data_IF_686727862071
#
_entry.id   IF_686727862071
#
_cell.length_a   1.000
_cell.length_b   1.000
_cell.length_c   1.000
_cell.angle_alpha   90.00
_cell.angle_beta   90.00
_cell.angle_gamma   90.00
#
_symmetry.space_group_name_H-M   'P 1'
#
loop_
_entity.id
_entity.type
_entity.pdbx_description
1 polymer ?
#
# COMPACT_ATOMS: atom_id res chain seq x y z
N UNK A 1 -7.24 2.77 -16.25
CA UNK A 1 -6.31 2.73 -15.92
C UNK A 1 -5.26 3.42 -16.03
N UNK A 2 -4.71 3.57 -14.79
CA UNK A 2 -3.77 4.98 -14.44
C UNK A 2 -2.02 4.05 -14.68
N UNK A 3 -1.87 2.86 -14.76
CA UNK A 3 -0.80 1.74 -14.97
C UNK A 3 -0.74 1.10 -15.67
N UNK A 4 -1.10 1.48 -17.09
CA UNK A 4 -1.40 0.39 -18.26
C UNK A 4 -0.32 -0.52 -18.81
N UNK A 5 1.18 -0.37 -18.32
CA UNK A 5 2.79 -0.91 -18.91
C UNK A 5 2.13 -2.27 -18.01
N UNK A 6 3.47 -3.12 -18.80
CA UNK A 6 3.81 -4.18 -18.59
C UNK A 6 4.12 -4.48 -16.90
N UNK A 7 5.20 -5.43 -16.14
CA UNK A 7 5.41 -5.40 -15.11
C UNK A 7 7.07 -4.91 -15.27
N UNK A 8 7.33 -5.06 -16.53
CA UNK A 8 9.09 -4.24 -16.67
C UNK A 8 9.20 -2.67 -16.85
N UNK A 9 8.35 -2.79 -17.71
CA UNK A 9 7.87 -1.21 -17.77
C UNK A 9 7.67 0.06 -16.71
N UNK A 10 6.53 -0.88 -15.70
CA UNK A 10 6.18 -0.05 -14.77
C UNK A 10 7.50 0.16 -13.79
N UNK A 11 8.42 -1.27 -13.30
CA UNK A 11 9.38 -1.24 -12.88
C UNK A 11 10.53 -0.30 -13.45
N UNK A 12 10.82 -0.21 -14.62
CA UNK A 12 12.16 0.50 -15.38
C UNK A 12 11.66 2.00 -15.17
N UNK A 13 10.36 2.49 -15.39
CA UNK A 13 10.08 3.40 -14.77
C UNK A 13 10.36 4.24 -13.63
N UNK A 14 9.43 3.48 -12.66
CA UNK A 14 9.72 3.54 -11.22
C UNK A 14 11.61 3.91 -10.89
N UNK A 15 11.82 3.08 -11.03
CA UNK A 15 13.53 2.75 -10.51
C UNK A 15 14.15 3.96 -11.20
N UNK A 16 13.73 3.89 -12.71
CA UNK A 16 14.77 5.14 -13.21
C UNK A 16 14.34 6.68 -13.05
N UNK A 17 12.85 6.88 -13.56
CA UNK A 17 12.41 7.95 -13.21
C UNK A 17 12.12 8.86 -11.79
N UNK A 18 11.97 8.12 -11.03
CA UNK A 18 11.46 8.14 -9.71
C UNK A 18 12.68 7.97 -8.60
N UNK A 19 13.47 7.15 -8.92
CA UNK A 19 15.07 6.48 -8.53
C UNK A 19 14.38 5.65 -7.10
N UNK A 20 12.93 4.76 -6.47
CA UNK A 20 12.81 4.03 -5.61
C UNK A 20 13.67 3.04 -5.58
N UNK A 21 13.94 3.41 -4.09
CA UNK A 21 14.99 2.69 -3.86
C UNK A 21 14.41 1.29 -2.74
N UNK A 22 13.29 1.39 -2.95
CA UNK A 22 12.36 0.27 -2.63
C UNK A 22 11.75 -0.85 -3.27
N UNK A 23 11.73 -2.04 -3.01
CA UNK A 23 11.10 -3.27 -4.31
C UNK A 23 9.81 -2.77 -4.52
N UNK A 24 9.90 -2.57 -6.15
CA UNK A 24 8.68 -2.61 -6.61
C UNK A 24 7.93 -3.95 -7.16
N UNK A 25 6.41 -4.69 -6.80
CA UNK A 25 6.54 -5.57 -7.25
C UNK A 25 5.64 -5.78 -7.99
N UNK A 26 5.60 -7.13 -8.79
CA UNK A 26 4.55 -6.95 -9.86
C UNK A 26 2.86 -6.59 -10.13
N UNK A 27 1.97 -6.15 -10.93
CA UNK A 27 0.82 -5.58 -11.24
C UNK A 27 -0.07 -6.58 -10.65
N UNK A 28 -1.01 -6.35 -9.63
CA UNK A 28 -1.93 -7.25 -9.41
C UNK A 28 -3.27 -6.38 -9.05
N UNK A 29 -4.38 -7.14 -9.00
CA UNK A 29 -5.64 -6.66 -8.62
C UNK A 29 -5.78 -6.38 -6.91
N UNK A 30 -6.16 -5.57 -6.34
CA UNK A 30 -6.51 -4.77 -5.12
C UNK A 30 -7.94 -4.82 -5.04
N UNK A 31 -8.70 -4.95 -5.11
CA UNK A 31 -10.36 -5.36 -5.66
C UNK A 31 -11.01 -6.02 -6.59
N UNK A 32 -11.74 -6.38 -6.17
CA UNK A 32 -12.55 -7.36 -7.00
C UNK A 32 -12.47 -8.99 -6.50
N UNK A 33 -12.86 -10.03 -7.58
CA UNK A 33 -13.08 -11.57 -7.33
C UNK A 33 -11.50 -11.75 -7.50
N UNK A 34 -10.40 -11.03 -8.23
CA UNK A 34 -9.09 -11.74 -8.30
C UNK A 34 -8.03 -11.13 -7.51
N UNK A 35 -8.92 -10.26 -6.70
CA UNK A 35 -8.07 -9.33 -5.10
C UNK A 35 -7.06 -10.26 -4.85
N UNK A 36 -5.41 -9.82 -4.62
CA UNK A 36 -4.57 -10.92 -4.24
C UNK A 36 -4.77 -10.95 -2.55
N UNK A 37 -4.52 -12.33 -2.30
CA UNK A 37 -4.31 -12.51 -1.00
C UNK A 37 -4.09 -11.31 0.04
N UNK A 38 -2.61 -10.85 -0.04
CA UNK A 38 -2.00 -9.44 1.00
C UNK A 38 -2.86 -8.65 0.89
N UNK A 39 -3.69 -8.14 -0.18
CA UNK A 39 -4.73 -6.79 -0.18
C UNK A 39 -6.02 -7.98 0.53
N UNK A 40 -6.40 -9.11 0.34
CA UNK A 40 -7.42 -9.01 1.58
C UNK A 40 -7.15 -9.05 2.72
N UNK A 41 -5.53 -9.57 2.96
CA UNK A 41 -5.25 -9.26 4.58
C UNK A 41 -5.34 -7.82 4.91
N UNK A 42 -4.77 -6.63 4.07
CA UNK A 42 -4.44 -5.41 4.54
C UNK A 42 -5.93 -5.28 4.57
N UNK A 43 -6.81 -5.09 4.12
CA UNK A 43 -8.61 -4.71 3.58
C UNK A 43 -9.42 -5.02 5.37
N UNK A 44 -8.92 -6.32 5.42
CA UNK A 44 -9.87 -7.16 6.75
C UNK A 44 -9.46 -6.24 8.03
N UNK A 45 -8.56 -5.65 8.22
CA UNK A 45 -7.71 -5.25 9.21
C UNK A 45 -8.67 -3.72 9.81
N UNK A 46 -8.69 -2.89 8.51
CA UNK A 46 -9.80 -2.09 8.74
C UNK A 46 -11.21 -1.90 9.12
N UNK A 47 -11.74 -2.48 10.41
CA UNK A 47 -12.69 -2.87 10.37
C UNK A 47 -14.17 -1.55 11.05
N UNK A 48 -14.35 -0.53 9.85
CA UNK A 48 -15.25 0.50 9.82
C UNK A 48 -16.27 0.05 8.93
N UNK A 49 -17.51 0.28 9.27
CA UNK A 49 -18.89 0.38 8.45
C UNK A 49 -18.66 0.62 6.98
N UNK A 50 -17.42 1.47 6.48
CA UNK A 50 -17.19 1.90 5.34
C UNK A 50 -16.66 0.91 3.91
N UNK A 51 -16.98 0.05 4.40
CA UNK A 51 -16.51 -1.19 3.00
C UNK A 51 -14.86 -1.37 2.97
N UNK A 52 -14.44 -2.48 2.74
CA UNK A 52 -13.18 -2.77 2.68
C UNK A 52 -12.69 -3.00 1.58
N UNK A 53 -12.91 -2.18 0.32
CA UNK A 53 -12.64 -1.48 -0.69
C UNK A 53 -11.25 -0.53 -0.87
N UNK A 54 -10.26 -0.12 -1.88
CA UNK A 54 -9.30 0.53 -2.13
C UNK A 54 -10.09 1.62 -3.03
N UNK A 55 -10.01 2.77 -2.22
CA UNK A 55 -10.85 3.85 -2.96
C UNK A 55 -10.71 4.24 -4.54
N UNK A 56 -8.52 4.50 -4.38
CA UNK A 56 -7.79 5.00 -5.36
C UNK A 56 -6.38 4.96 -5.42
N UNK A 57 -5.43 5.46 -6.29
CA UNK A 57 -3.83 4.78 -5.36
C UNK A 57 -3.35 5.59 -4.83
N UNK A 58 -2.52 4.94 -4.26
CA UNK A 58 -1.12 5.69 -3.12
C UNK A 58 -1.79 5.76 -1.86
N UNK A 59 -3.22 4.84 -1.46
CA UNK A 59 -3.28 3.78 -0.27
C UNK A 59 -2.50 3.47 0.30
N UNK A 60 -2.15 3.75 1.92
CA UNK A 60 -1.41 3.18 2.64
C UNK A 60 -1.55 2.29 3.67
N UNK A 61 -0.61 1.29 3.75
CA UNK A 61 -0.99 0.44 4.96
C UNK A 61 0.14 0.57 6.10
N UNK A 62 0.08 0.52 7.03
CA UNK A 62 1.20 0.50 8.25
C UNK A 62 0.85 -0.75 8.66
N UNK A 63 1.86 -1.99 8.28
CA UNK A 63 2.01 -3.10 9.28
C UNK A 63 3.36 -3.18 10.38
N UNK A 64 2.96 -3.68 11.89
CA UNK A 64 3.89 -3.76 12.62
C UNK A 64 5.19 -4.80 12.39
N UNK A 65 5.96 -5.29 13.27
CA UNK A 65 6.84 -6.19 13.49
C UNK A 65 6.70 -7.29 13.54
N UNK A 66 5.16 -7.66 13.90
CA UNK A 66 4.65 -9.02 14.67
C UNK A 66 3.15 -9.58 13.11
N UNK A 67 3.66 -8.31 12.19
CA UNK A 67 2.52 -8.44 11.17
C UNK A 67 0.99 -7.93 11.04
N UNK A 68 0.95 -7.55 12.33
CA UNK A 68 -0.37 -6.72 12.61
C UNK A 68 -0.43 -5.59 11.72
N UNK A 69 -1.86 -5.05 10.99
CA UNK A 69 -1.87 -3.81 10.49
C UNK A 69 -2.59 -3.06 11.38
N UNK A 70 -1.50 -1.84 11.51
CA UNK A 70 -1.78 -0.90 13.29
C UNK A 70 -3.13 0.42 12.54
N UNK A 71 -2.63 0.81 11.04
CA UNK A 71 -3.31 1.52 10.25
C UNK A 71 -3.42 1.67 8.95
N UNK A 72 -4.66 2.26 8.56
CA UNK A 72 -4.42 2.51 7.17
C UNK A 72 -4.79 4.26 6.88
N UNK A 73 -4.12 4.79 5.55
CA UNK A 73 -4.02 6.29 5.43
C UNK A 73 -4.25 6.27 3.86
N UNK A 74 -5.49 7.40 3.51
CA UNK A 74 -6.17 7.65 2.42
C UNK A 74 -4.98 8.24 1.88
N UNK A 75 -5.12 8.23 0.19
CA UNK A 75 -4.56 8.93 -0.77
C UNK A 75 -3.45 10.20 -0.10
N UNK A 76 -4.58 10.82 0.38
CA UNK A 76 -4.57 12.47 0.57
C UNK A 76 -3.72 12.80 2.03
N UNK A 77 -2.93 11.65 2.50
CA UNK A 77 -1.92 11.53 3.76
C UNK A 77 -0.81 11.58 3.25
N UNK A 78 -0.33 12.99 3.57
CA UNK A 78 1.45 13.15 3.27
C UNK A 78 1.82 12.12 4.20
N UNK A 79 2.95 11.24 3.30
CA UNK A 79 4.15 10.72 3.97
C UNK A 79 4.57 10.80 5.33
N UNK A 80 4.85 12.44 5.07
CA UNK A 80 5.59 12.69 6.25
C UNK A 80 4.72 12.94 7.90
N UNK A 81 3.18 12.95 7.06
CA UNK A 81 2.83 12.51 8.31
C UNK A 81 2.27 11.13 9.04
N UNK A 82 3.42 10.07 8.43
CA UNK A 82 3.51 9.04 8.61
C UNK A 82 4.45 8.44 9.72
N UNK A 83 5.19 8.97 9.64
CA UNK A 83 6.70 9.10 10.19
C UNK A 83 6.66 9.24 11.78
N UNK A 84 6.12 10.02 12.67
CA UNK A 84 5.49 9.34 13.76
C UNK A 84 5.07 8.19 14.57
N UNK A 85 4.49 7.71 13.22
CA UNK A 85 3.86 6.40 14.04
C UNK A 85 4.46 4.75 13.69
N UNK A 86 5.32 5.48 12.28
CA UNK A 86 6.63 4.49 12.27
C UNK A 86 7.41 4.54 13.03
N UNK A 87 8.21 5.54 13.67
CA UNK A 87 8.78 5.89 14.37
C UNK A 87 8.64 5.30 16.33
N UNK A 88 7.21 5.25 16.33
CA UNK A 88 6.62 4.71 18.06
C UNK A 88 6.69 2.88 17.84
N UNK A 89 6.20 2.46 16.37
CA UNK A 89 6.09 1.30 16.33
C UNK A 89 8.10 0.66 16.52
N UNK A 90 8.75 1.46 15.89
CA UNK A 90 10.37 0.74 16.10
C UNK A 90 10.80 1.28 17.54
N UNK A 91 10.33 1.71 17.93
CA UNK A 91 10.82 2.35 19.97
C UNK A 91 10.01 0.56 20.44
N UNK A 92 9.14 -0.02 20.24
CA UNK A 92 8.56 -0.84 21.00
C UNK A 92 8.87 -2.51 20.69
#
# INVERSE_FOLDING_TARGET
MQEPGSNEEIKQFACTKFKAEFPIFDKVDVNGPFTAPVYQFLKSSSGGFFGDLIKWNFEKFLVDKNGKVVERYPPTTSPFQIEKDIQKLLAA
#
